data_IF_311376549171
#
_entry.id   IF_311376549171
#
_cell.length_a   1.000
_cell.length_b   1.000
_cell.length_c   1.000
_cell.angle_alpha   90.00
_cell.angle_beta   90.00
_cell.angle_gamma   90.00
#
_symmetry.space_group_name_H-M   'P 1'
#
loop_
_entity.id
_entity.type
_entity.pdbx_description
1 polymer ?
#
# COMPACT_ATOMS: atom_id res chain seq x y z
N UNK A 1 33.98 -12.99 -7.67
CA UNK A 1 33.75 -14.22 -6.32
C UNK A 1 33.27 -13.25 -5.60
N UNK A 2 31.87 -13.72 -4.75
CA UNK A 2 30.96 -13.47 -3.33
C UNK A 2 31.98 -13.50 -2.37
N UNK A 3 32.07 -12.36 -1.59
CA UNK A 3 32.20 -12.42 0.00
C UNK A 3 31.46 -13.02 0.67
N UNK A 4 31.68 -14.41 1.51
CA UNK A 4 30.74 -14.62 2.24
C UNK A 4 30.86 -14.06 3.45
N UNK A 5 29.58 -13.55 4.18
CA UNK A 5 29.55 -12.53 4.92
C UNK A 5 27.76 -12.46 5.34
N UNK A 6 27.42 -12.90 6.59
CA UNK A 6 26.21 -12.90 6.68
C UNK A 6 25.18 -11.42 6.81
N UNK A 7 24.23 -10.53 7.17
CA UNK A 7 23.82 -9.36 7.49
C UNK A 7 22.46 -8.86 6.90
N UNK A 8 21.64 -8.33 7.31
CA UNK A 8 20.73 -7.51 7.29
C UNK A 8 20.49 -5.92 6.73
N UNK A 9 20.31 -5.81 5.42
CA UNK A 9 20.11 -4.50 5.26
C UNK A 9 18.73 -4.11 5.28
N UNK A 10 18.48 -3.01 6.18
CA UNK A 10 17.28 -2.29 6.12
C UNK A 10 17.16 -0.56 5.85
N UNK A 11 16.28 -0.46 5.38
CA UNK A 11 15.42 1.27 5.51
C UNK A 11 15.09 2.07 6.25
N UNK A 12 14.93 2.87 7.01
CA UNK A 12 14.09 3.75 7.74
C UNK A 12 14.09 5.25 6.94
N UNK A 13 13.61 5.98 7.63
CA UNK A 13 13.33 7.86 7.18
C UNK A 13 14.96 8.20 7.07
N UNK A 14 15.09 8.37 5.33
CA UNK A 14 16.12 9.38 5.26
C UNK A 14 17.65 8.18 5.49
N UNK A 15 17.10 7.13 5.53
CA UNK A 15 18.31 6.14 6.02
C UNK A 15 18.53 4.82 5.46
N UNK A 16 19.44 3.98 5.38
CA UNK A 16 19.89 2.69 5.56
C UNK A 16 20.85 2.29 7.05
N UNK A 17 20.56 1.31 7.14
CA UNK A 17 21.11 0.06 8.40
C UNK A 17 21.49 -0.92 7.45
N UNK A 18 23.10 -1.28 7.76
CA UNK A 18 23.67 -2.45 7.37
C UNK A 18 24.09 -3.27 8.71
N UNK A 19 23.16 -3.98 9.50
CA UNK A 19 23.35 -5.20 10.64
C UNK A 19 24.20 -6.67 10.11
N UNK A 20 25.37 -6.42 10.62
CA UNK A 20 26.23 -7.70 10.29
C UNK A 20 26.21 -8.73 11.02
N UNK A 21 25.78 -10.34 10.88
CA UNK A 21 26.11 -10.96 12.31
C UNK A 21 27.89 -11.33 12.24
N UNK A 22 27.47 -12.37 13.66
CA UNK A 22 29.13 -12.66 14.04
C UNK A 22 30.26 -11.67 14.54
N UNK A 23 29.28 -10.13 15.10
CA UNK A 23 30.33 -9.62 15.69
C UNK A 23 30.36 -10.01 17.51
N UNK A 24 31.84 -9.99 17.71
CA UNK A 24 32.12 -10.87 18.86
C UNK A 24 31.78 -10.11 19.96
N UNK A 25 30.71 -9.96 20.18
CA UNK A 25 30.12 -9.29 21.68
C UNK A 25 30.70 -10.06 22.95
N UNK A 26 31.68 -9.59 23.93
CA UNK A 26 32.03 -9.98 24.91
C UNK A 26 33.50 -10.45 24.76
N UNK A 27 33.92 -10.80 23.93
CA UNK A 27 35.56 -11.02 23.28
C UNK A 27 36.39 -9.87 23.95
N UNK A 28 37.43 -10.34 23.87
CA UNK A 28 38.47 -9.06 24.43
C UNK A 28 38.55 -8.11 23.07
N UNK A 29 39.21 -7.06 23.56
CA UNK A 29 39.06 -5.60 23.02
C UNK A 29 40.03 -6.04 21.78
N UNK A 30 41.24 -6.58 21.46
CA UNK A 30 41.72 -7.05 20.31
C UNK A 30 41.24 -7.67 19.59
N UNK A 31 40.26 -8.75 19.98
CA UNK A 31 39.42 -9.78 18.76
C UNK A 31 38.44 -8.55 18.21
N UNK A 32 37.99 -8.04 18.99
CA UNK A 32 36.48 -7.11 18.61
C UNK A 32 37.71 -5.93 17.51
N UNK A 33 38.31 -5.37 17.72
CA UNK A 33 39.15 -4.21 16.93
C UNK A 33 39.62 -5.05 15.39
N UNK A 34 40.17 -6.13 15.66
CA UNK A 34 40.28 -7.11 14.40
C UNK A 34 39.18 -7.28 13.63
N UNK A 35 38.10 -7.45 14.15
CA UNK A 35 37.08 -7.69 13.38
C UNK A 35 36.44 -6.84 12.92
N UNK A 36 36.01 -5.57 13.73
CA UNK A 36 35.78 -3.74 12.98
C UNK A 36 37.18 -3.31 11.43
N UNK A 37 37.53 -3.95 12.20
CA UNK A 37 38.75 -3.46 10.84
C UNK A 37 38.90 -4.39 9.68
N UNK A 38 38.31 -5.33 9.98
CA UNK A 38 37.79 -6.61 8.59
C UNK A 38 37.09 -5.83 8.19
N UNK A 39 35.56 -5.85 8.75
CA UNK A 39 34.62 -5.13 8.52
C UNK A 39 34.67 -3.98 7.87
N UNK A 40 35.24 -3.00 8.03
CA UNK A 40 35.18 -1.67 7.63
C UNK A 40 36.62 -1.86 6.38
N UNK A 41 37.28 -2.40 5.96
CA UNK A 41 37.68 -2.79 4.48
C UNK A 41 37.06 -3.42 3.69
N UNK A 42 36.04 -4.54 4.33
CA UNK A 42 35.48 -5.21 3.14
C UNK A 42 33.94 -4.71 3.34
N UNK A 43 33.23 -3.78 3.99
CA UNK A 43 31.90 -3.31 3.47
C UNK A 43 31.94 -1.76 3.86
N UNK A 44 32.81 -1.76 4.93
CA UNK A 44 32.12 0.39 5.08
C UNK A 44 33.27 1.30 3.96
N UNK A 45 34.10 0.65 3.42
CA UNK A 45 35.27 1.03 2.56
C UNK A 45 34.48 0.94 1.14
N UNK A 46 33.69 0.19 0.81
CA UNK A 46 33.13 -0.31 -0.40
C UNK A 46 31.71 0.47 -0.68
N UNK A 47 31.08 0.77 0.65
CA UNK A 47 29.82 1.57 0.13
C UNK A 47 30.66 2.80 0.00
N UNK A 48 31.69 3.71 1.01
CA UNK A 48 32.27 5.08 0.58
C UNK A 48 32.71 4.78 -1.05
N UNK A 49 33.26 3.86 -1.85
CA UNK A 49 33.56 3.61 -3.16
C UNK A 49 32.27 3.67 -3.85
N UNK A 50 31.16 3.04 -3.86
CA UNK A 50 29.78 3.28 -4.48
C UNK A 50 29.53 4.99 -4.19
N UNK A 51 29.12 5.55 -2.59
CA UNK A 51 28.76 6.72 -2.89
C UNK A 51 29.52 7.59 -3.71
N UNK A 52 30.66 7.21 -4.13
CA UNK A 52 32.05 8.59 -4.85
C UNK A 52 31.51 8.42 -5.91
N UNK A 53 31.42 6.92 -6.67
CA UNK A 53 31.02 6.26 -8.18
C UNK A 53 29.71 6.84 -8.24
N UNK A 54 28.41 7.52 -7.20
CA UNK A 54 27.17 7.77 -7.65
C UNK A 54 27.09 9.76 -7.30
N UNK A 55 28.75 10.04 -7.30
CA UNK A 55 28.70 11.69 -6.98
C UNK A 55 28.82 12.51 -5.83
N UNK A 56 29.22 11.34 -4.93
CA UNK A 56 29.01 11.72 -3.18
C UNK A 56 30.38 12.24 -2.91
N UNK A 57 30.71 13.32 -2.51
CA UNK A 57 32.07 13.75 -1.50
C UNK A 57 31.86 13.07 -0.44
N UNK A 58 32.87 12.28 -0.14
CA UNK A 58 33.14 11.85 1.09
C UNK A 58 34.11 11.92 2.29
N UNK A 59 34.08 12.67 2.86
CA UNK A 59 35.04 13.07 3.88
C UNK A 59 35.34 12.44 5.29
N UNK A 60 36.55 12.93 5.87
CA UNK A 60 36.33 12.64 7.17
C UNK A 60 35.69 13.88 7.67
N UNK A 61 34.93 13.61 8.93
CA UNK A 61 34.49 14.67 9.96
C UNK A 61 35.86 15.84 9.98
N UNK A 62 35.29 17.21 10.12
CA UNK A 62 36.45 18.16 10.89
C UNK A 62 37.52 17.63 12.12
N UNK A 63 38.17 17.94 12.17
CA UNK A 63 39.14 17.77 13.34
C UNK A 63 38.53 18.91 14.11
N UNK A 64 38.40 17.98 15.75
CA UNK A 64 37.24 19.44 16.70
C UNK A 64 38.30 18.45 17.88
N UNK A 65 39.25 19.75 17.95
CA UNK A 65 40.30 19.38 19.47
C UNK A 65 39.24 19.66 20.24
N UNK A 66 38.22 19.89 20.91
CA UNK A 66 37.69 19.97 22.58
C UNK A 66 36.95 18.57 22.38
N UNK A 67 36.80 18.25 21.32
CA UNK A 67 36.20 16.69 21.24
C UNK A 67 37.45 15.48 21.78
N UNK A 68 38.43 15.99 20.94
CA UNK A 68 39.79 15.26 21.15
C UNK A 68 40.23 15.49 22.46
N UNK A 69 40.08 16.23 23.14
CA UNK A 69 40.57 16.45 24.40
C UNK A 69 39.64 15.90 25.44
N UNK A 70 38.46 16.05 25.55
CA UNK A 70 37.20 14.88 26.36
C UNK A 70 37.14 13.64 25.61
N UNK A 71 37.96 12.74 24.78
CA UNK A 71 37.67 11.56 24.45
C UNK A 71 39.09 11.21 23.72
N UNK A 72 40.36 11.17 24.16
CA UNK A 72 41.39 11.09 23.48
C UNK A 72 41.75 9.33 22.90
N UNK A 73 41.19 8.65 24.07
CA UNK A 73 41.71 7.66 23.17
C UNK A 73 40.66 6.64 23.01
N UNK A 74 39.94 7.48 21.97
CA UNK A 74 38.94 6.97 20.88
C UNK A 74 38.55 7.80 20.03
N UNK A 75 38.72 8.85 20.14
CA UNK A 75 38.83 9.84 19.33
C UNK A 75 38.53 9.77 17.78
N UNK A 76 40.36 9.23 17.57
CA UNK A 76 40.96 9.61 16.34
C UNK A 76 40.50 8.24 15.85
N UNK A 77 39.96 7.16 16.39
CA UNK A 77 39.04 6.21 15.98
C UNK A 77 37.65 5.94 15.32
N UNK A 78 37.03 6.45 16.60
CA UNK A 78 35.32 7.05 16.01
C UNK A 78 35.43 8.08 15.11
N UNK A 79 36.23 9.47 14.63
CA UNK A 79 36.33 9.53 13.18
C UNK A 79 36.68 9.15 12.02
N UNK A 80 37.65 8.01 11.97
CA UNK A 80 37.58 7.01 11.32
C UNK A 80 37.00 6.54 11.21
N UNK A 81 35.84 6.18 11.81
CA UNK A 81 34.86 5.13 11.41
C UNK A 81 33.31 6.12 11.08
N UNK A 82 33.52 7.25 10.55
CA UNK A 82 32.01 8.37 9.86
C UNK A 82 33.27 9.16 9.04
N UNK A 83 32.36 9.06 8.00
CA UNK A 83 32.14 10.14 7.14
C UNK A 83 31.21 11.41 6.79
N UNK A 84 31.20 12.49 6.93
CA UNK A 84 30.36 13.11 6.12
C UNK A 84 30.77 13.60 4.42
N UNK A 85 28.74 13.42 4.18
CA UNK A 85 29.26 12.93 2.87
C UNK A 85 27.73 13.96 2.31
N UNK A 86 27.98 14.63 0.90
CA UNK A 86 27.38 15.39 0.30
C UNK A 86 27.35 15.21 -0.77
N UNK A 87 26.06 15.39 -1.64
CA UNK A 87 26.05 15.19 -3.23
C UNK A 87 24.47 16.49 -3.65
N UNK A 88 25.20 17.75 -3.68
CA UNK A 88 24.44 19.28 -4.14
C UNK A 88 23.79 19.22 -2.86
N UNK A 89 22.40 19.27 -2.59
CA UNK A 89 21.97 19.99 -1.79
C UNK A 89 22.05 18.64 -0.83
N UNK A 90 21.64 17.39 -1.03
CA UNK A 90 21.75 16.24 -0.07
C UNK A 90 22.94 16.08 0.90
N UNK A 91 22.88 16.26 2.24
CA UNK A 91 24.24 15.80 3.01
C UNK A 91 23.70 14.76 3.74
N UNK A 92 24.91 14.30 3.91
CA UNK A 92 24.97 12.50 4.73
C UNK A 92 25.71 12.13 5.54
N UNK A 93 25.59 11.27 6.69
CA UNK A 93 26.68 10.28 7.51
C UNK A 93 26.28 9.50 7.54
N UNK A 94 27.72 8.67 7.43
CA UNK A 94 27.90 7.21 7.18
C UNK A 94 28.51 6.89 8.35
N UNK A 95 27.99 6.17 9.35
CA UNK A 95 28.52 6.05 10.41
C UNK A 95 28.63 4.04 10.49
N UNK A 96 30.10 4.25 11.11
CA UNK A 96 30.31 2.74 11.63
C UNK A 96 30.02 2.52 13.23
N UNK A 97 29.62 1.61 13.52
CA UNK A 97 29.35 1.23 15.25
C UNK A 97 29.63 -0.23 14.96
N UNK A 98 30.25 -1.23 15.98
CA UNK A 98 30.43 -2.36 16.24
C UNK A 98 30.46 -2.73 14.82
N UNK A 99 29.22 -4.32 14.72
CA UNK A 99 28.96 -4.70 13.55
C UNK A 99 27.80 -3.84 12.77
N UNK A 100 27.20 -2.55 13.00
CA UNK A 100 26.96 -1.98 12.53
C UNK A 100 27.09 -0.46 11.64
N UNK A 101 26.30 -0.60 10.47
CA UNK A 101 26.88 0.60 9.61
C UNK A 101 25.53 1.52 9.36
N UNK A 102 25.24 2.75 9.99
CA UNK A 102 24.12 3.59 9.19
C UNK A 102 24.64 4.74 8.53
N UNK A 103 23.95 4.92 7.11
CA UNK A 103 23.93 6.27 6.31
C UNK A 103 22.67 7.12 6.20
N UNK A 104 22.98 7.88 7.35
CA UNK A 104 21.95 9.00 7.70
C UNK A 104 21.63 10.31 6.56
N UNK A 105 20.75 10.34 5.87
CA UNK A 105 20.63 11.45 4.73
C UNK A 105 19.42 12.38 5.40
N UNK A 106 19.81 13.76 4.61
CA UNK A 106 19.13 14.84 5.13
C UNK A 106 19.28 15.90 3.75
N UNK A 107 18.41 17.15 4.47
CA UNK A 107 18.95 18.51 3.35
C UNK A 107 18.35 19.45 4.23
N UNK A 108 18.72 20.57 4.16
CA UNK A 108 18.70 21.70 4.77
C UNK A 108 18.21 23.06 3.92
N UNK A 109 17.54 22.78 3.32
CA UNK A 109 17.15 23.87 1.74
C UNK A 109 15.58 23.96 2.33
N UNK A 110 14.70 23.63 2.21
CA UNK A 110 13.17 23.39 2.66
C UNK A 110 12.50 22.58 3.13
N UNK A 111 11.14 23.13 4.48
CA UNK A 111 11.09 22.27 5.24
C UNK A 111 11.67 21.85 6.81
N UNK A 112 12.65 22.90 7.00
CA UNK A 112 13.35 22.54 7.81
C UNK A 112 12.90 23.43 9.35
N UNK A 113 12.70 22.34 9.90
CA UNK A 113 12.24 23.06 11.47
C UNK A 113 13.17 23.48 12.54
N UNK A 114 14.05 22.03 12.62
CA UNK A 114 15.49 21.94 13.82
C UNK A 114 16.17 23.36 13.24
N UNK A 115 16.50 24.53 14.77
CA UNK A 115 17.35 24.96 14.65
C UNK A 115 18.64 24.74 14.57
N UNK A 116 18.89 23.10 14.53
CA UNK A 116 20.07 22.53 14.12
C UNK A 116 20.19 21.89 13.18
N UNK A 117 19.19 22.28 12.09
CA UNK A 117 19.39 21.48 10.49
C UNK A 117 18.39 20.47 10.61
N UNK A 118 17.83 20.28 9.44
CA UNK A 118 17.36 18.89 8.79
C UNK A 118 17.98 17.74 9.19
N UNK A 119 19.16 17.44 9.89
CA UNK A 119 19.66 16.16 10.32
C UNK A 119 18.81 15.98 11.76
N UNK A 120 18.11 16.89 12.52
CA UNK A 120 17.41 16.48 13.32
C UNK A 120 15.74 16.64 13.25
N UNK A 121 15.50 16.83 11.85
CA UNK A 121 14.34 16.54 11.51
C UNK A 121 13.59 14.81 11.98
N UNK A 122 12.18 14.95 11.64
CA UNK A 122 11.44 13.86 11.43
C UNK A 122 10.91 13.62 10.32
N UNK A 123 10.71 12.60 10.10
CA UNK A 123 10.00 12.39 8.66
C UNK A 123 10.77 13.16 7.33
N UNK A 124 12.12 13.02 7.36
CA UNK A 124 13.23 13.52 6.75
C UNK A 124 12.33 13.75 5.01
N UNK A 125 11.95 12.72 4.82
CA UNK A 125 11.95 12.11 3.44
C UNK A 125 10.46 12.92 3.13
N UNK A 126 9.88 13.16 3.57
CA UNK A 126 8.11 13.46 3.52
C UNK A 126 8.48 15.14 3.33
N UNK A 127 9.49 15.47 4.13
CA UNK A 127 9.77 16.94 3.64
C UNK A 127 10.72 17.25 2.89
N UNK A 128 11.90 16.63 2.36
CA UNK A 128 12.37 16.39 1.13
C UNK A 128 11.92 16.61 -0.30
N UNK A 129 12.08 18.13 -0.88
CA UNK A 129 11.56 18.05 -2.15
C UNK A 129 11.74 16.41 -3.20
N UNK A 130 10.28 16.84 -4.07
CA UNK A 130 10.87 15.49 -4.70
C UNK A 130 11.80 14.99 -6.07
N UNK A 131 12.61 15.67 -6.50
CA UNK A 131 14.36 15.20 -6.53
C UNK A 131 15.24 15.21 -5.82
N UNK A 132 15.19 15.52 -4.82
CA UNK A 132 16.29 15.32 -3.49
C UNK A 132 15.59 13.60 -3.14
N UNK A 133 14.65 13.50 -2.89
CA UNK A 133 13.86 12.57 -2.45
C UNK A 133 14.40 11.28 -3.59
N UNK A 134 14.05 11.52 -4.74
CA UNK A 134 14.66 10.50 -5.68
C UNK A 134 16.39 10.32 -5.52
N UNK A 135 17.32 11.48 -5.74
CA UNK A 135 18.32 10.73 -5.51
C UNK A 135 18.82 10.09 -4.03
N UNK A 136 17.74 10.57 -3.29
CA UNK A 136 18.46 9.79 -1.72
C UNK A 136 17.44 8.24 -1.90
N UNK A 137 16.50 8.25 -2.97
CA UNK A 137 16.37 6.78 -2.87
C UNK A 137 16.95 5.72 -3.92
N UNK A 138 17.47 6.73 -4.85
CA UNK A 138 18.46 6.16 -5.77
C UNK A 138 19.79 5.59 -5.45
N UNK A 139 20.15 5.89 -4.36
CA UNK A 139 21.72 6.19 -3.63
C UNK A 139 21.40 4.81 -2.33
N UNK A 140 19.91 4.91 -1.54
CA UNK A 140 19.86 3.57 -1.19
C UNK A 140 19.88 2.62 -2.05
N UNK A 141 18.79 2.15 -2.98
CA UNK A 141 18.41 1.62 -3.99
C UNK A 141 20.10 0.99 -4.71
N UNK A 142 21.34 1.46 -4.99
CA UNK A 142 22.63 1.16 -5.26
C UNK A 142 22.92 0.38 -4.63
N UNK A 143 23.05 0.81 -3.15
CA UNK A 143 24.00 0.47 -2.40
C UNK A 143 22.89 -0.84 -1.67
N UNK A 144 22.12 -1.05 -1.64
CA UNK A 144 21.32 -2.38 -1.43
C UNK A 144 21.93 -3.41 -2.43
N UNK A 145 21.14 -2.87 -3.83
CA UNK A 145 21.79 -3.62 -4.87
C UNK A 145 23.40 -4.37 -5.04
N UNK A 146 23.99 -3.67 -4.50
CA UNK A 146 25.37 -3.40 -4.60
C UNK A 146 26.09 -4.59 -3.56
N UNK A 147 25.13 -4.49 -2.25
CA UNK A 147 25.83 -5.50 -0.94
C UNK A 147 25.25 -6.83 -1.73
N UNK A 148 23.90 -6.83 -1.99
CA UNK A 148 23.02 -8.10 -2.16
C UNK A 148 24.07 -8.99 -3.29
N UNK A 149 24.60 -8.05 -4.09
CA UNK A 149 25.19 -8.66 -5.07
C UNK A 149 26.66 -9.27 -4.62
N UNK A 150 27.63 -8.44 -3.85
CA UNK A 150 28.90 -8.76 -3.68
C UNK A 150 28.79 -9.72 -2.55
N UNK A 151 27.51 -9.90 -1.72
CA UNK A 151 28.06 -10.96 0.06
C UNK A 151 26.62 -11.88 -0.27
N UNK A 152 27.12 -12.92 -0.29
CA UNK A 152 26.42 -14.51 -0.65
C UNK A 152 24.96 -14.31 0.23
N UNK A 153 24.87 -14.15 1.82
CA UNK A 153 24.06 -14.01 2.87
C UNK A 153 23.47 -12.89 3.23
N UNK A 154 23.55 -11.79 2.46
CA UNK A 154 23.12 -10.44 2.73
C UNK A 154 21.69 -10.88 2.59
N UNK A 155 20.20 -10.47 3.33
CA UNK A 155 19.23 -10.50 3.04
C UNK A 155 18.36 -8.92 3.26
N UNK A 156 17.63 -8.33 2.51
CA UNK A 156 17.02 -7.20 2.65
C UNK A 156 16.21 -7.02 3.59
N UNK A 157 15.66 -6.78 4.43
CA UNK A 157 14.56 -6.79 5.25
C UNK A 157 13.51 -5.34 5.37
N UNK A 158 13.00 -5.80 4.15
CA UNK A 158 11.33 -3.92 3.87
C UNK A 158 11.01 -4.36 5.37
N UNK A 159 10.78 -2.09 5.55
CA UNK A 159 9.59 -1.92 6.19
C UNK A 159 8.38 -2.34 6.40
N UNK A 160 7.47 -2.57 7.08
CA UNK A 160 6.39 -3.47 7.30
C UNK A 160 5.11 -2.69 5.96
N UNK A 161 5.81 -1.16 6.03
CA UNK A 161 4.65 -0.47 5.04
C UNK A 161 5.49 -0.60 3.94
N UNK A 162 5.93 -1.59 2.88
CA UNK A 162 6.29 -1.80 1.73
C UNK A 162 5.09 -1.04 0.91
N UNK A 163 5.64 0.18 0.25
CA UNK A 163 5.16 1.17 -0.20
C UNK A 163 5.32 0.70 -1.90
N UNK A 164 4.64 0.21 -3.13
CA UNK A 164 5.05 -0.39 -4.11
C UNK A 164 5.53 0.63 -5.09
N UNK A 165 5.87 0.32 -5.99
CA UNK A 165 6.60 1.79 -6.98
C UNK A 165 8.30 1.81 -7.30
N UNK A 166 8.14 2.32 -8.51
CA UNK A 166 9.65 2.57 -9.10
C UNK A 166 10.07 4.21 -8.02
N UNK A 167 10.66 3.00 -7.19
CA UNK A 167 11.43 4.01 -5.97
C UNK A 167 11.99 3.21 -4.86
N UNK A 168 11.38 4.14 -3.89
CA UNK A 168 12.03 3.71 -2.35
C UNK A 168 12.04 2.22 -1.94
N UNK A 169 11.92 1.33 -2.51
CA UNK A 169 12.65 0.38 -2.36
C UNK A 169 12.53 -0.63 -3.80
N UNK A 170 11.87 -0.50 -4.83
CA UNK A 170 11.16 -0.91 -6.16
C UNK A 170 10.87 -2.81 -5.58
N UNK A 171 10.04 -2.67 -5.12
CA UNK A 171 9.12 -3.54 -4.49
C UNK A 171 7.67 -3.69 -5.96
N UNK A 172 7.79 -4.71 -6.58
CA UNK A 172 6.62 -4.69 -7.32
C UNK A 172 5.94 -5.13 -6.32
N UNK A 173 4.70 -5.14 -6.99
CA UNK A 173 3.30 -5.40 -6.55
C UNK A 173 3.11 -6.85 -6.44
N UNK A 174 3.69 -8.13 -6.91
CA UNK A 174 3.81 -9.10 -6.27
C UNK A 174 4.38 -9.31 -4.99
N UNK A 175 5.55 -8.70 -4.91
CA UNK A 175 6.42 -8.65 -3.68
C UNK A 175 5.58 -7.92 -2.37
N UNK A 176 5.41 -7.01 -2.65
CA UNK A 176 4.08 -6.04 -1.68
C UNK A 176 2.95 -7.36 -1.13
N UNK A 177 2.75 -7.81 -1.80
CA UNK A 177 1.19 -8.92 -1.90
C UNK A 177 1.32 -9.98 -0.99
N UNK A 178 2.82 -10.54 -1.44
CA UNK A 178 3.19 -11.57 -0.93
C UNK A 178 4.07 -11.27 0.51
N UNK A 179 4.45 -10.69 0.56
CA UNK A 179 5.03 -10.07 2.16
C UNK A 179 3.56 -9.70 3.34
N UNK A 180 2.45 -8.83 2.73
CA UNK A 180 1.85 -8.67 3.23
C UNK A 180 0.45 -9.76 3.79
N UNK A 181 0.75 -10.92 2.81
CA UNK A 181 -0.08 -12.51 2.98
C UNK A 181 0.55 -12.97 4.51
N UNK A 182 1.72 -12.69 4.41
CA UNK A 182 2.58 -13.63 6.04
C UNK A 182 2.63 -12.54 7.02
N UNK A 183 2.26 -11.10 6.86
CA UNK A 183 1.64 -10.49 7.85
C UNK A 183 0.22 -10.42 8.27
N UNK A 184 -0.42 -11.33 7.58
CA UNK A 184 -2.02 -11.62 7.88
C UNK A 184 -2.30 -12.31 9.29
N UNK A 185 -3.06 -12.21 10.27
CA UNK A 185 -3.55 -13.30 11.24
C UNK A 185 -3.93 -14.32 10.77
N UNK A 186 -4.64 -14.50 9.42
CA UNK A 186 -4.84 -15.84 8.84
C UNK A 186 -4.02 -16.68 7.69
N UNK A 187 -2.35 -16.24 7.68
CA UNK A 187 -1.65 -16.58 7.32
C UNK A 187 -0.89 -18.17 7.55
N UNK A 188 -1.51 -19.10 6.98
CA UNK A 188 -1.29 -20.40 7.57
C UNK A 188 0.56 -20.59 5.96
N UNK A 189 1.11 -21.27 6.81
CA UNK A 189 3.08 -21.28 5.96
C UNK A 189 3.05 -22.20 5.22
N UNK A 190 1.75 -23.31 5.55
CA UNK A 190 1.92 -24.32 4.68
C UNK A 190 1.49 -24.26 3.02
N UNK A 191 0.46 -23.39 3.16
CA UNK A 191 -0.21 -22.73 2.00
C UNK A 191 0.34 -21.67 1.40
N UNK A 192 1.42 -21.11 1.66
CA UNK A 192 1.58 -19.83 1.70
C UNK A 192 0.65 -18.45 1.40
N UNK A 193 -0.63 -18.62 2.01
CA UNK A 193 -1.70 -17.51 1.76
C UNK A 193 -2.65 -18.54 3.04
N UNK A 194 -3.83 -17.48 2.90
CA UNK A 194 -4.81 -18.32 4.28
C UNK A 194 -5.70 -19.26 3.51
N UNK A 195 -6.57 -20.09 4.27
CA UNK A 195 -7.57 -20.98 3.76
C UNK A 195 -8.89 -20.59 2.94
N UNK A 196 -8.83 -21.08 2.03
CA UNK A 196 -10.39 -20.87 1.16
C UNK A 196 -11.32 -20.74 2.55
N UNK A 197 -12.56 -19.94 2.58
CA UNK A 197 -13.48 -20.12 3.25
C UNK A 197 -14.91 -19.89 2.30
N UNK A 198 -15.98 -20.52 2.47
CA UNK A 198 -17.23 -19.72 2.00
C UNK A 198 -17.14 -19.42 0.46
N UNK A 199 -16.84 -20.92 -0.32
CA UNK A 199 -16.67 -20.89 -1.83
C UNK A 199 -15.58 -19.52 -2.43
N UNK A 200 -15.09 -19.05 -2.02
CA UNK A 200 -14.28 -18.02 -2.37
C UNK A 200 -13.41 -18.37 -3.75
N UNK A 201 -13.38 -19.09 -3.63
CA UNK A 201 -12.80 -19.84 -4.92
C UNK A 201 -13.54 -19.80 -6.11
N UNK A 202 -15.01 -19.73 -6.31
CA UNK A 202 -16.03 -19.77 -7.48
C UNK A 202 -15.82 -17.85 -7.65
N UNK A 203 -15.18 -17.82 -8.76
CA UNK A 203 -15.76 -17.00 -9.53
C UNK A 203 -16.88 -16.50 -10.02
N UNK A 204 -17.05 -15.26 -10.74
CA UNK A 204 -18.51 -15.00 -10.79
C UNK A 204 -18.71 -15.03 -12.39
N UNK A 205 -17.90 -15.89 -12.67
CA UNK A 205 -18.44 -16.36 -13.91
C UNK A 205 -18.40 -18.44 -13.84
N UNK A 206 -18.77 -18.38 -12.26
CA UNK A 206 -19.00 -20.24 -11.66
C UNK A 206 -17.79 -21.46 -12.27
N UNK A 207 -16.14 -20.54 -12.75
CA UNK A 207 -15.05 -21.64 -12.62
C UNK A 207 -14.49 -21.38 -11.35
N UNK A 208 -13.29 -22.32 -10.76
CA UNK A 208 -12.56 -21.93 -10.03
C UNK A 208 -11.68 -21.16 -10.02
N UNK A 209 -11.17 -20.33 -9.11
CA UNK A 209 -9.89 -19.45 -9.25
C UNK A 209 -8.93 -20.02 -8.33
N UNK A 210 -7.83 -20.41 -9.34
CA UNK A 210 -6.46 -20.86 -8.22
C UNK A 210 -5.79 -19.60 -7.80
N UNK A 211 -4.96 -19.98 -6.77
CA UNK A 211 -3.83 -18.87 -6.26
C UNK A 211 -2.64 -18.81 -7.39
N UNK A 212 -2.52 -17.42 -7.83
CA UNK A 212 -1.55 -17.18 -9.08
C UNK A 212 -1.90 -17.88 -10.08
N UNK A 213 -3.09 -17.91 -10.53
CA UNK A 213 -4.08 -17.54 -12.09
C UNK A 213 -3.98 -16.89 -12.52
N UNK A 214 -3.88 -16.13 -13.90
CA UNK A 214 -4.09 -15.16 -14.68
C UNK A 214 -5.51 -14.96 -14.68
N UNK A 215 -6.38 -14.01 -14.17
CA UNK A 215 -7.83 -13.30 -14.14
C UNK A 215 -8.14 -12.20 -15.29
N UNK A 216 -9.54 -12.26 -14.86
CA UNK A 216 -10.17 -10.79 -15.52
C UNK A 216 -10.41 -10.23 -14.07
N UNK A 217 -10.68 -9.36 -13.75
CA UNK A 217 -11.68 -8.78 -12.68
C UNK A 217 -12.07 -7.28 -12.44
N UNK A 218 -13.41 -7.04 -12.16
CA UNK A 218 -14.18 -5.58 -12.13
C UNK A 218 -13.03 -4.96 -11.21
N UNK A 219 -12.56 -3.42 -11.35
CA UNK A 219 -12.22 -2.89 -10.48
C UNK A 219 -13.49 -1.97 -9.70
N UNK A 220 -12.44 -1.13 -8.70
CA UNK A 220 -14.07 -0.35 -8.03
C UNK A 220 -15.11 0.64 -8.87
N UNK A 221 -14.37 0.80 -10.17
CA UNK A 221 -15.03 1.78 -11.31
C UNK A 221 -15.75 0.90 -12.08
N UNK A 222 -15.70 -0.31 -11.80
CA UNK A 222 -16.61 -1.51 -12.94
C UNK A 222 -15.60 -1.59 -14.44
N UNK A 223 -14.51 -1.21 -14.54
CA UNK A 223 -13.82 -1.23 -15.70
C UNK A 223 -12.84 -2.62 -15.45
N UNK A 224 -12.76 -3.74 -16.63
CA UNK A 224 -12.01 -5.08 -16.75
C UNK A 224 -10.79 -4.55 -16.69
N UNK A 225 -10.24 -5.18 -15.92
CA UNK A 225 -8.49 -5.12 -15.75
C UNK A 225 -8.51 -6.35 -15.83
N UNK A 226 -6.99 -7.13 -16.03
CA UNK A 226 -5.87 -8.15 -16.20
C UNK A 226 -4.93 -8.46 -15.38
N UNK A 227 -4.93 -9.40 -14.56
CA UNK A 227 -3.77 -9.53 -13.36
C UNK A 227 -3.92 -11.33 -13.35
N UNK A 228 -2.57 -11.32 -12.13
CA UNK A 228 -2.60 -12.45 -11.16
C UNK A 228 -3.21 -12.28 -10.03
N UNK A 229 -4.34 -13.68 -9.98
CA UNK A 229 -5.17 -13.75 -8.77
C UNK A 229 -4.72 -14.49 -7.53
N UNK A 230 -4.26 -13.46 -6.49
CA UNK A 230 -3.92 -13.46 -5.12
C UNK A 230 -4.76 -13.75 -4.30
N UNK A 231 -5.37 -14.94 -3.56
CA UNK A 231 -6.35 -15.09 -2.58
C UNK A 231 -5.83 -14.19 -0.97
N UNK A 232 -6.86 -13.67 -0.48
CA UNK A 232 -6.48 -12.82 0.84
C UNK A 232 -7.23 -13.65 1.73
N UNK A 233 -8.76 -13.37 1.70
CA UNK A 233 -9.36 -13.74 3.06
C UNK A 233 -11.12 -13.71 2.56
N UNK A 234 -11.21 -14.27 3.28
CA UNK A 234 -13.26 -13.95 3.25
C UNK A 234 -13.87 -13.88 1.72
N UNK A 235 -13.32 -15.05 0.77
CA UNK A 235 -14.06 -14.27 -0.70
C UNK A 235 -13.44 -13.67 -1.20
N UNK A 236 -12.17 -12.76 -0.65
CA UNK A 236 -11.36 -11.67 -1.27
C UNK A 236 -9.86 -11.85 -1.82
N UNK A 237 -9.79 -11.45 -2.85
CA UNK A 237 -8.56 -11.51 -4.06
C UNK A 237 -8.02 -10.32 -4.05
N UNK A 238 -6.86 -10.09 -4.40
CA UNK A 238 -5.53 -9.29 -4.84
C UNK A 238 -4.88 -9.32 -5.98
N UNK A 239 -5.58 -8.56 -6.50
CA UNK A 239 -5.20 -8.83 -8.35
C UNK A 239 -3.74 -7.96 -8.97
N UNK A 240 -2.95 -8.71 -9.02
CA UNK A 240 -1.75 -7.96 -9.27
C UNK A 240 -1.35 -7.99 -10.93
N UNK A 241 -1.77 -6.29 -11.07
CA UNK A 241 -2.19 -5.86 -12.77
C UNK A 241 -0.99 -5.49 -13.52
N UNK A 242 0.24 -5.13 -12.73
CA UNK A 242 1.25 -5.11 -13.55
C UNK A 242 2.48 -4.76 -12.51
N UNK A 243 3.71 -4.75 -12.99
CA UNK A 243 4.96 -4.79 -12.24
C UNK A 243 5.00 -3.59 -10.97
N UNK A 244 4.14 -2.30 -10.93
CA UNK A 244 4.11 -2.36 -9.84
C UNK A 244 2.64 -1.37 -9.69
N UNK A 245 1.98 -2.58 -10.30
CA UNK A 245 0.23 -2.20 -9.71
C UNK A 245 -0.54 -3.61 -9.74
N UNK A 246 -1.19 -3.08 -8.55
CA UNK A 246 -2.55 -4.14 -7.50
C UNK A 246 -3.90 -3.52 -7.82
N UNK A 247 -4.65 -4.27 -7.29
CA UNK A 247 -6.46 -3.71 -6.79
C UNK A 247 -6.65 -5.10 -6.07
N UNK A 248 -6.75 -4.22 -4.60
CA UNK A 248 -6.70 -5.23 -3.66
C UNK A 248 -8.48 -5.31 -2.89
N UNK A 249 -8.78 -6.20 -2.47
CA UNK A 249 -10.01 -6.57 -1.82
C UNK A 249 -11.03 -6.64 -3.13
N UNK A 250 -10.99 -7.66 -4.00
CA UNK A 250 -11.81 -7.94 -5.10
C UNK A 250 -12.61 -9.14 -4.26
N UNK A 251 -13.88 -8.90 -4.54
CA UNK A 251 -15.10 -9.73 -4.47
C UNK A 251 -14.82 -10.94 -5.16
N UNK A 252 -14.46 -12.38 -5.02
CA UNK A 252 -14.54 -13.38 -6.13
C UNK A 252 -15.77 -13.38 -7.09
N UNK A 253 -16.49 -13.36 -6.60
CA UNK A 253 -18.21 -12.65 -7.55
C UNK A 253 -17.67 -11.81 -8.83
N UNK A 254 -16.42 -11.26 -8.73
CA UNK A 254 -16.30 -10.08 -9.64
C UNK A 254 -14.51 -10.25 -10.03
N UNK A 255 -14.40 -11.60 -10.10
CA UNK A 255 -13.25 -11.99 -10.87
C UNK A 255 -14.00 -12.97 -12.46
N UNK A 256 -12.79 -13.06 -13.00
CA UNK A 256 -13.78 -14.18 -14.10
C UNK A 256 -12.63 -14.60 -14.42
N UNK A 257 -12.93 -16.12 -14.76
CA UNK A 257 -11.54 -16.93 -15.21
C UNK A 257 -11.45 -16.80 -16.74
N UNK A 258 -12.61 -17.08 -17.57
CA UNK A 258 -12.81 -16.39 -19.04
C UNK A 258 -13.11 -14.99 -19.08
N UNK A 259 -12.79 -14.63 -20.60
CA UNK A 259 -13.00 -13.41 -20.91
C UNK A 259 -14.46 -12.74 -20.39
N UNK A 260 -14.98 -11.83 -19.80
CA UNK A 260 -16.64 -11.43 -19.31
C UNK A 260 -16.86 -10.66 -20.56
N UNK A 261 -16.79 -10.72 -21.86
CA UNK A 261 -16.81 -10.41 -23.05
C UNK A 261 -16.60 -8.70 -23.21
N UNK A 262 -17.13 -7.76 -23.62
CA UNK A 262 -16.68 -6.43 -24.09
C UNK A 262 -15.76 -6.14 -23.05
N UNK A 263 -14.35 -5.99 -22.49
CA UNK A 263 -13.31 -5.08 -21.96
C UNK A 263 -13.68 -3.52 -21.66
N UNK A 264 -14.18 -2.92 -22.87
CA UNK A 264 -13.84 -1.34 -22.88
C UNK A 264 -15.70 -1.15 -22.49
N UNK A 265 -16.96 -2.32 -21.94
CA UNK A 265 -17.71 -1.87 -21.58
C UNK A 265 -17.26 -2.13 -20.19
N UNK A 266 -18.04 -0.63 -18.78
CA UNK A 266 -17.48 -1.00 -17.60
C UNK A 266 -19.07 -0.96 -17.52
N UNK A 267 -19.08 -1.65 -16.20
CA UNK A 267 -19.90 -2.96 -15.57
C UNK A 267 -20.22 -2.23 -14.38
N UNK A 268 -20.89 -1.11 -14.26
CA UNK A 268 -21.00 -0.38 -13.26
C UNK A 268 -22.31 0.22 -12.71
N UNK A 269 -23.38 -0.54 -13.43
CA UNK A 269 -24.81 -0.71 -13.41
C UNK A 269 -25.34 0.17 -11.78
N UNK A 270 -25.12 -1.05 -10.99
CA UNK A 270 -24.98 -0.65 -9.54
C UNK A 270 -25.06 1.18 -9.17
N UNK A 271 -23.37 1.37 -9.50
CA UNK A 271 -22.88 2.54 -9.11
C UNK A 271 -23.84 3.90 -10.03
N UNK A 272 -23.83 3.38 -10.72
CA UNK A 272 -24.96 4.13 -11.94
C UNK A 272 -26.14 4.18 -11.53
N UNK A 273 -27.01 3.20 -10.94
CA UNK A 273 -28.32 3.44 -10.63
C UNK A 273 -28.24 4.15 -9.28
N UNK A 274 -27.24 3.70 -7.94
CA UNK A 274 -27.36 4.63 -6.84
C UNK A 274 -27.03 6.15 -7.20
N UNK A 275 -26.08 6.74 -8.28
CA UNK A 275 -25.38 7.88 -8.64
C UNK A 275 -26.98 8.72 -8.85
N UNK A 276 -27.54 8.28 -10.36
CA UNK A 276 -29.06 8.96 -10.93
C UNK A 276 -29.77 8.99 -10.08
N UNK A 277 -30.44 7.88 -8.93
CA UNK A 277 -31.12 7.94 -8.07
C UNK A 277 -31.11 9.03 -6.84
N UNK A 278 -29.71 9.16 -6.65
CA UNK A 278 -29.10 10.63 -5.86
C UNK A 278 -29.76 11.61 -6.56
N UNK A 279 -29.11 11.76 -7.52
CA UNK A 279 -29.38 12.89 -8.20
C UNK A 279 -30.78 13.34 -8.46
N UNK A 280 -31.58 12.64 -8.79
CA UNK A 280 -33.28 12.47 -8.60
C UNK A 280 -33.64 13.04 -7.52
N UNK A 281 -33.11 13.01 -6.41
CA UNK A 281 -33.90 12.68 -4.90
C UNK A 281 -33.29 14.56 -5.04
N UNK A 282 -31.91 15.01 -5.58
CA UNK A 282 -31.66 15.82 -4.79
C UNK A 282 -32.46 17.16 -6.09
N UNK A 283 -32.42 16.65 -7.73
CA UNK A 283 -33.64 17.53 -8.42
C UNK A 283 -34.93 17.89 -7.53
N UNK A 284 -36.00 16.65 -7.16
CA UNK A 284 -36.88 17.39 -6.08
C UNK A 284 -36.38 17.65 -5.12
N UNK A 285 -35.53 17.96 -4.50
CA UNK A 285 -35.41 18.67 -3.07
C UNK A 285 -35.43 20.21 -3.75
N UNK A 286 -34.62 20.49 -4.76
CA UNK A 286 -34.48 21.91 -5.21
C UNK A 286 -35.48 22.48 -6.28
N UNK A 287 -37.23 21.14 -6.42
CA UNK A 287 -38.18 21.62 -6.60
C UNK A 287 -37.92 21.72 -8.58
N UNK A 288 -37.15 20.79 -8.99
CA UNK A 288 -36.73 20.89 -10.28
C UNK A 288 -37.47 19.79 -10.75
N UNK A 289 -38.55 19.52 -10.78
CA UNK A 289 -39.53 18.45 -11.44
C UNK A 289 -39.06 17.93 -12.43
N UNK A 290 -38.80 18.81 -13.81
CA UNK A 290 -38.41 18.35 -15.26
C UNK A 290 -37.40 17.94 -15.39
N UNK A 291 -36.22 17.81 -14.80
CA UNK A 291 -35.08 16.87 -14.55
C UNK A 291 -35.70 15.62 -13.88
N UNK A 292 -36.16 15.60 -13.01
CA UNK A 292 -36.31 14.30 -11.83
C UNK A 292 -37.03 13.82 -12.48
N UNK A 293 -38.51 14.29 -13.24
CA UNK A 293 -38.62 13.13 -14.22
C UNK A 293 -38.27 12.82 -15.61
N UNK A 294 -37.15 13.71 -15.66
CA UNK A 294 -36.19 12.69 -17.18
C UNK A 294 -35.06 12.00 -16.34
N UNK A 295 -35.23 12.12 -15.07
CA UNK A 295 -33.83 11.08 -14.68
C UNK A 295 -34.92 9.59 -14.17
N UNK A 296 -36.11 9.63 -13.78
CA UNK A 296 -37.22 9.00 -13.34
C UNK A 296 -37.18 8.04 -14.72
N UNK A 297 -37.11 8.36 -15.60
CA UNK A 297 -37.86 7.79 -17.41
C UNK A 297 -36.74 7.38 -17.74
N UNK A 298 -35.07 7.73 -17.55
CA UNK A 298 -34.12 6.42 -17.52
C UNK A 298 -33.75 5.54 -16.60
N UNK A 299 -34.31 5.50 -14.99
CA UNK A 299 -33.82 4.43 -14.25
C UNK A 299 -35.07 3.42 -14.36
N UNK A 300 -36.34 4.08 -14.83
CA UNK A 300 -37.52 3.05 -14.91
C UNK A 300 -38.33 3.79 -16.42
N UNK A 301 -37.72 2.90 -17.29
CA UNK A 301 -38.53 3.51 -18.68
C UNK A 301 -39.41 2.75 -19.60
N UNK A 302 -40.15 1.82 -17.97
CA UNK A 302 -41.79 0.95 -18.73
C UNK A 302 -42.72 1.64 -17.36
N UNK A 303 -42.23 3.02 -17.15
CA UNK A 303 -43.11 3.55 -16.06
C UNK A 303 -44.10 2.57 -15.22
N UNK A 304 -43.63 1.53 -14.24
CA UNK A 304 -43.85 0.59 -13.98
C UNK A 304 -44.09 1.25 -12.15
N UNK A 305 -45.04 0.88 -11.46
CA UNK A 305 -45.54 1.61 -10.34
C UNK A 305 -44.49 0.74 -9.70
N UNK A 306 -43.83 2.49 -9.01
CA UNK A 306 -42.62 2.01 -7.99
C UNK A 306 -42.81 2.29 -6.72
N UNK A 307 -42.03 1.14 -5.45
CA UNK A 307 -42.49 1.52 -4.14
C UNK A 307 -41.04 1.28 -3.57
N UNK A 308 -40.95 1.59 -2.39
CA UNK A 308 -39.91 1.47 -1.54
C UNK A 308 -40.21 0.82 -0.67
N UNK A 309 -39.23 0.07 0.30
CA UNK A 309 -39.19 -1.05 1.36
C UNK A 309 -38.56 -0.23 2.52
N UNK A 310 -40.28 -0.87 3.29
CA UNK A 310 -40.11 -0.30 4.83
C UNK A 310 -39.68 -1.44 5.72
N UNK A 311 -39.29 -0.88 6.81
CA UNK A 311 -38.51 -1.88 7.93
C UNK A 311 -39.07 -1.34 8.99
N UNK A 312 -39.60 -2.01 10.37
CA UNK A 312 -39.68 -2.17 11.37
C UNK A 312 -38.10 -2.06 12.21
N UNK A 313 -37.31 -3.20 12.04
CA UNK A 313 -36.30 -3.13 12.93
C UNK A 313 -35.19 -2.39 12.87
N UNK A 314 -35.39 -1.31 11.54
CA UNK A 314 -34.63 -0.21 11.98
C UNK A 314 -35.28 0.88 12.17
N UNK A 315 -35.78 0.93 13.60
CA UNK A 315 -36.73 2.15 14.06
C UNK A 315 -37.88 2.47 12.58
N UNK A 316 -37.61 2.17 11.69
CA UNK A 316 -38.92 2.56 10.75
C UNK A 316 -38.38 3.47 9.97
N UNK A 317 -37.47 2.63 9.42
CA UNK A 317 -36.88 3.41 8.26
C UNK A 317 -37.34 2.31 6.72
N UNK A 318 -36.38 3.10 5.95
CA UNK A 318 -36.83 2.65 4.02
C UNK A 318 -35.30 2.38 3.81
N UNK A 319 -35.25 1.04 3.13
CA UNK A 319 -34.00 0.93 2.73
C UNK A 319 -33.16 1.89 1.51
N UNK A 320 -32.07 1.63 1.53
CA UNK A 320 -31.62 3.31 0.35
C UNK A 320 -31.50 2.11 -0.33
N UNK A 321 -31.26 2.88 -1.82
CA UNK A 321 -30.66 2.57 -3.30
C UNK A 321 -29.94 1.36 -3.32
N UNK A 322 -30.10 0.25 -3.74
CA UNK A 322 -29.62 -0.81 -4.36
C UNK A 322 -29.68 -1.74 -2.86
N UNK A 323 -30.42 -1.66 -2.19
CA UNK A 323 -31.06 -2.61 -0.89
C UNK A 323 -30.17 -2.24 0.27
N UNK A 324 -29.27 -1.10 0.21
CA UNK A 324 -28.09 -1.07 0.95
C UNK A 324 -27.94 0.26 1.97
N UNK A 325 -27.96 0.00 3.27
CA UNK A 325 -28.55 0.90 4.43
C UNK A 325 -29.39 1.68 4.00
N UNK A 326 -30.38 2.32 5.53
CA UNK A 326 -31.39 3.06 5.60
C UNK A 326 -31.47 4.15 5.65
N UNK A 327 -32.87 5.00 5.66
CA UNK A 327 -33.06 6.21 5.56
C UNK A 327 -34.69 6.23 6.08
N UNK A 328 -34.70 7.55 7.09
CA UNK A 328 -36.01 7.52 7.26
C UNK A 328 -36.83 8.90 6.62
N UNK A 329 -35.59 9.45 5.49
CA UNK A 329 -36.48 10.42 4.52
C UNK A 329 -36.71 9.31 3.32
N UNK A 330 -37.91 9.56 2.71
CA UNK A 330 -38.29 9.39 1.91
C UNK A 330 -37.82 9.86 0.26
N UNK A 331 -37.64 10.77 0.28
CA UNK A 331 -37.20 11.07 -0.86
C UNK A 331 -36.15 10.57 -1.22
N UNK A 332 -34.98 10.69 -0.52
CA UNK A 332 -33.81 9.51 -0.54
C UNK A 332 -33.84 8.18 -0.25
N UNK A 333 -34.78 7.72 -0.03
CA UNK A 333 -35.10 6.14 -0.05
C UNK A 333 -34.80 5.58 -1.57
N UNK A 334 -34.50 4.27 -1.28
CA UNK A 334 -34.51 3.43 -2.86
C UNK A 334 -35.49 3.31 -3.50
N UNK A 335 -36.18 3.53 -4.91
CA UNK A 335 -37.24 3.26 -5.29
C UNK A 335 -36.94 1.58 -5.79
N UNK A 336 -38.09 0.96 -6.35
CA UNK A 336 -37.96 -0.46 -6.50
C UNK A 336 -39.25 -0.69 -7.23
N UNK A 337 -39.09 -1.21 -8.36
CA UNK A 337 -39.74 -2.25 -9.13
C UNK A 337 -41.28 -3.20 -8.35
N UNK A 338 -42.14 -4.23 -8.63
CA UNK A 338 -42.58 -5.00 -7.96
C UNK A 338 -41.64 -6.12 -8.36
N UNK A 339 -40.85 -6.21 -9.31
CA UNK A 339 -40.10 -7.76 -9.55
C UNK A 339 -39.03 -7.40 -8.44
N UNK A 340 -37.97 -6.43 -8.48
CA UNK A 340 -37.31 -6.54 -7.38
C UNK A 340 -37.40 -6.07 -5.96
N UNK A 341 -39.00 -6.05 -5.42
CA UNK A 341 -39.91 -6.57 -3.78
C UNK A 341 -39.55 -7.88 -3.61
N UNK A 342 -39.41 -9.00 -4.58
CA UNK A 342 -39.60 -10.80 -4.62
C UNK A 342 -38.68 -11.06 -3.95
N UNK A 343 -37.44 -10.90 -3.83
CA UNK A 343 -36.13 -11.19 -3.03
C UNK A 343 -36.54 -11.11 -1.43
N UNK A 344 -37.36 -10.18 -1.11
CA UNK A 344 -37.88 -9.58 0.36
C UNK A 344 -38.70 -9.79 0.85
N UNK A 345 -40.06 -9.69 0.04
CA UNK A 345 -41.55 -9.62 0.32
C UNK A 345 -42.11 -10.94 -0.42
N UNK A 346 -41.33 -11.41 -1.36
CA UNK A 346 -42.10 -12.66 -2.13
C UNK A 346 -43.15 -11.93 -3.22
N UNK A 347 -44.41 -12.37 -2.84
CA UNK A 347 -45.79 -12.06 -3.52
C UNK A 347 -46.71 -10.92 -3.01
N UNK A 348 -46.10 -11.15 -1.57
CA UNK A 348 -47.06 -9.99 -0.73
C UNK A 348 -46.56 -8.67 -0.67
N UNK A 349 -47.26 -8.07 0.35
CA UNK A 349 -47.08 -6.11 0.14
C UNK A 349 -46.34 -6.46 1.87
N UNK A 350 -46.31 -7.24 2.55
CA UNK A 350 -45.92 -7.05 4.17
C UNK A 350 -45.27 -8.63 3.84
N UNK A 351 -44.35 -8.60 4.17
CA UNK A 351 -43.58 -10.05 5.10
C UNK A 351 -42.53 -9.96 5.93
N UNK A 352 -42.64 -10.46 7.21
CA UNK A 352 -42.58 -10.58 8.55
C UNK A 352 -42.45 -8.88 8.93
N UNK A 353 -40.99 -8.50 9.03
CA UNK A 353 -40.39 -7.05 9.18
C UNK A 353 -40.30 -5.84 8.56
N UNK A 354 -41.05 -6.00 7.13
CA UNK A 354 -40.79 -5.40 5.98
C UNK A 354 -42.00 -5.04 5.49
N UNK A 355 -42.11 -4.32 4.48
CA UNK A 355 -43.59 -3.35 3.88
C UNK A 355 -43.06 -2.69 2.51
N UNK A 356 -43.86 -3.03 1.73
CA UNK A 356 -43.89 -2.43 0.48
C UNK A 356 -44.73 -1.01 0.67
N UNK A 357 -44.18 0.18 0.39
CA UNK A 357 -44.79 1.67 0.38
C UNK A 357 -44.96 2.02 -0.79
N UNK A 358 -45.93 2.41 -1.53
CA UNK A 358 -46.63 2.45 -3.20
C UNK A 358 -45.46 4.03 -2.81
N UNK A 359 -45.12 4.11 -3.80
CA UNK A 359 -44.66 5.81 -4.01
C UNK A 359 -45.88 6.75 -5.27
N UNK A 360 -46.49 7.30 -4.15
CA UNK A 360 -47.78 7.79 -4.69
C UNK A 360 -47.45 8.81 -6.15
N UNK A 361 -47.57 8.53 -7.13
CA UNK A 361 -47.85 10.00 -8.04
C UNK A 361 -48.52 11.02 -7.35
N UNK A 362 -48.24 12.08 -7.77
CA UNK A 362 -48.42 13.29 -7.41
C UNK A 362 -49.46 13.23 -8.62
N UNK A 363 -50.60 13.51 -8.22
CA UNK A 363 -52.08 13.23 -9.42
C UNK A 363 -51.46 14.67 -10.22
#
# INVERSE_FOLDING_TARGET
MQIERSGVITFGDANFYVRTEGYPHGAPWKEQKAWESRFKREVFARIVQQLNRMGWSCKLPEFDQRECDRYPSIYQDSRRAERECRRGDLQGNLKMSFGTLEFQMWQDVVNVENRNGGRYDYQKEERMPYMLRLMMEHTRQKIRRYLLSVFTNYKFEPSRDLKIGPGRNEVTAMEAVLERRKHSGHYVESLGRARFSNQAEQSGDGQIIEDGMRVYAQDYYGRIVTGIALYCLNGNWTIVTGRYSAIYNIWHGQIYVSNPGDLRRKRNERQGRKRLEAEMSKAVAEMNFERAARLRDILFPNHEPLFMIWSDKHGGAYFGPNYSGYTTDKNSAGKYTRAELKPYLGTADQKDHLRAIPVRAVA
#
